data_IF_436243183804
#
_entry.id   IF_436243183804
#
_cell.length_a   1.000
_cell.length_b   1.000
_cell.length_c   1.000
_cell.angle_alpha   90.00
_cell.angle_beta   90.00
_cell.angle_gamma   90.00
#
_symmetry.space_group_name_H-M   'P 1'
#
loop_
_entity.id
_entity.type
_entity.pdbx_description
1 polymer ?
#
# COMPACT_ATOMS: atom_id res chain seq x y z
N UNK A 1 25.77 16.45 -68.62
CA UNK A 1 25.02 17.11 -68.65
C UNK A 1 24.40 17.22 -67.28
N UNK A 2 24.24 18.24 -66.50
CA UNK A 2 23.97 18.64 -64.91
C UNK A 2 21.90 18.72 -65.69
N UNK A 3 21.47 18.04 -65.21
CA UNK A 3 19.93 18.16 -65.18
C UNK A 3 19.69 18.89 -64.46
N UNK A 4 19.11 20.24 -64.31
CA UNK A 4 18.76 21.30 -63.18
C UNK A 4 17.01 21.30 -63.38
N UNK A 5 16.98 20.79 -62.06
CA UNK A 5 15.88 19.99 -61.61
C UNK A 5 15.08 21.74 -61.46
N UNK A 6 13.72 21.71 -61.92
CA UNK A 6 13.11 23.32 -62.21
C UNK A 6 12.45 23.97 -60.77
N UNK A 7 12.36 24.80 -59.79
CA UNK A 7 11.34 25.13 -59.19
C UNK A 7 10.14 24.35 -59.11
N UNK A 8 9.07 24.36 -60.01
CA UNK A 8 7.88 24.01 -60.55
C UNK A 8 8.07 22.07 -60.27
N UNK A 9 9.36 21.43 -60.91
CA UNK A 9 9.55 19.91 -60.48
C UNK A 9 9.40 19.58 -59.33
N UNK A 10 10.53 20.21 -58.02
CA UNK A 10 10.41 20.54 -56.81
C UNK A 10 9.46 20.53 -55.92
N UNK A 11 8.25 21.66 -56.49
CA UNK A 11 7.30 21.98 -55.91
C UNK A 11 6.06 20.90 -55.82
N UNK A 12 6.12 19.94 -56.76
CA UNK A 12 4.91 19.32 -57.46
C UNK A 12 5.38 17.84 -56.73
N UNK A 13 7.04 17.52 -56.64
CA UNK A 13 7.10 16.42 -55.62
C UNK A 13 7.10 16.63 -54.17
N UNK A 14 7.01 17.61 -53.60
CA UNK A 14 7.02 18.28 -52.27
C UNK A 14 5.52 17.86 -52.37
N UNK A 15 4.16 18.19 -53.17
CA UNK A 15 2.87 18.06 -52.76
C UNK A 15 2.57 16.43 -52.84
N UNK A 16 3.05 15.75 -53.96
CA UNK A 16 2.93 14.13 -53.74
C UNK A 16 3.50 13.89 -52.64
N UNK A 17 4.67 14.16 -51.73
CA UNK A 17 5.05 13.59 -50.58
C UNK A 17 4.17 14.08 -49.54
N UNK A 18 3.77 15.10 -49.19
CA UNK A 18 2.72 15.57 -48.34
C UNK A 18 1.63 15.00 -48.08
N UNK A 19 0.72 14.44 -49.85
CA UNK A 19 -0.28 13.66 -49.50
C UNK A 19 -0.08 12.62 -49.29
N UNK A 20 1.11 11.75 -49.66
CA UNK A 20 1.41 10.27 -49.51
C UNK A 20 1.53 10.01 -47.72
N UNK A 21 1.73 11.43 -46.66
CA UNK A 21 1.96 11.58 -45.49
C UNK A 21 0.59 11.16 -44.76
N UNK A 22 -0.75 12.05 -45.57
CA UNK A 22 -2.03 12.25 -45.11
C UNK A 22 -2.58 11.30 -45.38
N UNK A 23 -2.31 9.96 -45.86
CA UNK A 23 -3.13 8.60 -45.89
C UNK A 23 -2.54 7.94 -45.18
N UNK A 24 -1.67 7.72 -44.87
CA UNK A 24 -1.27 6.93 -43.23
C UNK A 24 -0.99 7.25 -42.09
N UNK A 25 -1.82 7.88 -41.60
CA UNK A 25 -2.60 8.40 -40.45
C UNK A 25 -3.68 7.60 -40.23
N UNK A 26 -4.26 7.12 -40.40
CA UNK A 26 -5.60 6.12 -40.79
C UNK A 26 -4.93 4.96 -40.01
N UNK A 27 -3.95 4.53 -39.27
CA UNK A 27 -3.91 3.36 -38.38
C UNK A 27 -4.63 3.59 -37.21
N UNK A 28 -6.38 2.72 -37.17
CA UNK A 28 -7.19 2.95 -36.36
C UNK A 28 -6.38 2.85 -35.00
N UNK A 29 -6.27 4.03 -34.19
CA UNK A 29 -5.75 3.50 -32.65
C UNK A 29 -6.82 2.71 -31.89
N UNK A 30 -6.25 1.68 -32.18
CA UNK A 30 -6.58 0.91 -30.63
C UNK A 30 -6.29 1.63 -29.37
N UNK A 31 -7.19 2.36 -29.08
CA UNK A 31 -6.50 2.89 -28.05
C UNK A 31 -6.22 1.60 -26.79
N UNK A 32 -5.20 1.51 -26.43
CA UNK A 32 -4.86 0.46 -25.90
C UNK A 32 -5.06 1.38 -24.01
N UNK A 33 -6.23 0.49 -23.72
CA UNK A 33 -6.41 0.95 -22.27
C UNK A 33 -5.67 1.57 -21.71
N UNK A 34 -5.31 2.33 -21.13
CA UNK A 34 -4.05 3.19 -19.83
C UNK A 34 -4.18 2.58 -18.82
N UNK A 35 -2.99 1.48 -18.53
CA UNK A 35 -2.94 0.76 -17.51
C UNK A 35 -3.05 2.32 -16.55
N UNK A 36 -3.58 1.72 -15.49
CA UNK A 36 -3.47 2.44 -14.26
C UNK A 36 -2.53 1.87 -13.03
N UNK A 37 -1.51 2.10 -12.57
CA UNK A 37 0.03 1.91 -12.16
C UNK A 37 -0.63 1.88 -10.66
N UNK A 38 -0.69 1.26 -9.55
CA UNK A 38 -0.87 1.19 -8.50
C UNK A 38 0.70 0.98 -7.31
N UNK A 39 1.35 1.75 -6.89
CA UNK A 39 2.18 1.88 -6.10
C UNK A 39 1.91 1.16 -4.63
N UNK A 40 2.35 0.45 -3.83
CA UNK A 40 2.21 -0.38 -2.72
C UNK A 40 3.50 -0.60 -2.01
N UNK A 41 3.51 0.63 -0.82
CA UNK A 41 4.91 0.52 0.07
C UNK A 41 4.33 -0.58 1.56
N UNK A 42 5.13 -1.25 1.68
CA UNK A 42 5.05 -1.92 3.29
C UNK A 42 6.58 -2.51 3.63
N UNK A 43 6.15 -3.32 4.66
CA UNK A 43 7.67 -3.83 5.58
C UNK A 43 7.81 -5.05 5.81
N UNK A 44 7.03 -5.66 4.95
CA UNK A 44 7.37 -7.46 4.95
C UNK A 44 8.72 -7.84 4.36
N UNK A 45 9.14 -8.85 5.07
CA UNK A 45 10.69 -9.45 5.11
C UNK A 45 10.30 -10.93 5.15
N UNK A 46 11.04 -11.83 4.22
CA UNK A 46 11.03 -13.03 4.89
C UNK A 46 9.67 -13.68 3.69
N UNK A 47 9.20 -14.68 4.28
CA UNK A 47 7.88 -15.58 3.79
C UNK A 47 6.80 -14.27 3.62
N UNK A 48 6.44 -12.96 4.67
CA UNK A 48 5.65 -12.42 4.44
C UNK A 48 5.80 -11.62 3.06
N UNK A 49 6.87 -11.40 2.33
CA UNK A 49 7.19 -10.43 1.21
C UNK A 49 7.12 -11.40 0.08
N UNK A 50 7.54 -12.63 0.19
CA UNK A 50 7.22 -13.71 -0.46
C UNK A 50 5.61 -14.30 -0.95
N UNK A 51 4.72 -13.80 0.26
CA UNK A 51 3.59 -14.13 0.45
C UNK A 51 2.63 -13.21 -0.47
N UNK A 52 3.27 -11.93 -0.18
CA UNK A 52 2.85 -10.34 -0.83
C UNK A 52 2.97 -10.40 -1.86
N UNK A 53 3.99 -10.97 -2.67
CA UNK A 53 4.51 -10.40 -3.87
C UNK A 53 4.04 -11.65 -4.87
N UNK A 54 3.40 -12.98 -4.26
CA UNK A 54 2.64 -13.42 -4.96
C UNK A 54 1.38 -13.28 -5.44
N UNK A 55 0.66 -12.82 -4.12
CA UNK A 55 -0.62 -11.82 -4.33
C UNK A 55 -0.58 -11.01 -5.39
N UNK A 56 0.09 -9.90 -4.99
CA UNK A 56 0.52 -9.30 -6.75
C UNK A 56 0.83 -9.60 -7.87
N UNK A 57 1.73 -10.29 -8.24
CA UNK A 57 1.65 -11.40 -9.70
C UNK A 57 0.23 -11.75 -10.01
N UNK A 58 -0.42 -12.72 -8.68
CA UNK A 58 -1.82 -13.12 -8.87
C UNK A 58 -2.70 -12.25 -9.43
N UNK A 59 -2.63 -11.21 -9.12
CA UNK A 59 -3.57 -9.64 -8.96
C UNK A 59 -3.27 -9.37 -10.55
N UNK A 60 -2.05 -8.88 -10.75
CA UNK A 60 -1.69 -8.71 -11.97
C UNK A 60 -1.96 -9.33 -13.17
N UNK A 61 -1.93 -10.70 -12.72
CA UNK A 61 -1.77 -11.69 -14.07
C UNK A 61 -3.66 -11.87 -14.14
N UNK A 62 -4.47 -11.52 -13.82
CA UNK A 62 -6.08 -12.11 -13.31
C UNK A 62 -7.17 -10.44 -13.39
N UNK A 63 -7.18 -10.00 -12.40
CA UNK A 63 -8.23 -9.05 -11.87
C UNK A 63 -7.81 -7.83 -12.63
N UNK A 64 -6.01 -7.11 -12.14
CA UNK A 64 -5.19 -6.36 -12.79
C UNK A 64 -5.71 -6.23 -13.98
N UNK A 65 -5.06 -7.50 -15.04
CA UNK A 65 -4.66 -7.52 -15.94
C UNK A 65 -6.44 -7.34 -16.94
N UNK A 66 -7.32 -7.87 -16.41
CA UNK A 66 -8.90 -7.74 -17.35
C UNK A 66 -9.48 -6.56 -16.86
N UNK A 67 -8.70 -5.39 -15.47
CA UNK A 67 -9.42 -4.37 -15.39
C UNK A 67 -8.29 -3.15 -15.93
N UNK A 68 -7.11 -3.32 -15.95
CA UNK A 68 -6.63 -2.31 -16.81
C UNK A 68 -5.35 -1.58 -15.56
N UNK A 69 -5.30 -2.48 -14.51
CA UNK A 69 -4.23 -2.16 -13.33
C UNK A 69 -3.26 -2.85 -13.15
N UNK A 70 -2.37 -2.36 -13.10
CA UNK A 70 -1.26 -2.81 -12.35
C UNK A 70 -0.71 -2.50 -11.28
N UNK A 71 -0.43 -3.42 -10.22
CA UNK A 71 0.14 -2.83 -8.52
C UNK A 71 1.61 -3.66 -9.05
N UNK A 72 2.51 -2.70 -8.37
CA UNK A 72 3.54 -2.78 -7.73
C UNK A 72 3.81 -2.86 -6.64
N UNK A 73 4.44 -3.56 -6.00
CA UNK A 73 4.89 -3.81 -3.99
C UNK A 73 6.56 -3.36 -4.10
N UNK A 74 6.49 -2.65 -2.74
CA UNK A 74 7.68 -2.44 -2.44
C UNK A 74 8.25 -2.18 -1.00
N UNK A 75 9.17 -3.16 -0.47
CA UNK A 75 9.42 -3.01 1.29
C UNK A 75 10.26 -2.10 1.39
N UNK A 76 9.85 -1.40 2.49
CA UNK A 76 10.89 -0.54 2.94
C UNK A 76 12.05 -0.56 4.16
N UNK A 77 11.77 -1.94 4.29
CA UNK A 77 12.63 -2.30 5.19
C UNK A 77 11.82 -2.71 6.46
N UNK A 78 12.19 -1.54 7.71
CA UNK A 78 11.31 -1.89 9.42
C UNK A 78 10.27 -0.83 9.15
N UNK A 79 9.24 -1.06 9.69
CA UNK A 79 8.20 0.10 10.24
C UNK A 79 8.37 1.37 10.41
N UNK A 80 9.57 1.52 10.89
CA UNK A 80 10.21 2.96 11.44
C UNK A 80 10.77 3.39 10.16
N UNK A 81 11.09 2.47 9.14
CA UNK A 81 11.67 2.64 7.71
C UNK A 81 10.58 3.06 7.31
N UNK A 82 9.61 2.33 7.13
CA UNK A 82 8.53 3.04 6.17
C UNK A 82 8.00 3.73 6.45
N UNK A 83 7.74 4.22 7.74
CA UNK A 83 6.68 5.62 8.46
C UNK A 83 8.05 6.64 8.35
N UNK A 84 9.25 6.72 7.99
CA UNK A 84 10.10 7.85 7.61
C UNK A 84 9.69 8.23 6.29
N UNK A 85 9.88 7.02 5.54
CA UNK A 85 9.95 7.08 4.12
C UNK A 85 8.59 7.74 3.37
N UNK A 86 7.44 7.26 4.38
CA UNK A 86 6.27 7.47 3.91
C UNK A 86 6.03 9.36 4.13
N UNK A 87 6.58 9.86 5.70
CA UNK A 87 6.95 11.20 5.83
C UNK A 87 7.63 12.13 5.37
N UNK A 88 8.93 11.53 4.68
CA UNK A 88 9.57 12.27 3.73
C UNK A 88 9.03 12.28 2.23
N UNK A 89 8.45 11.36 2.05
CA UNK A 89 7.60 11.30 0.43
C UNK A 89 6.58 12.37 0.86
N UNK A 90 5.81 12.52 1.72
CA UNK A 90 4.37 13.78 2.20
C UNK A 90 4.99 14.70 2.04
N UNK A 91 6.24 15.18 2.92
CA UNK A 91 6.76 16.22 3.05
C UNK A 91 7.43 17.04 1.84
N UNK A 92 8.00 16.01 0.65
CA UNK A 92 8.80 16.38 -1.07
C UNK A 92 9.85 16.93 -0.02
N UNK A 93 10.45 15.73 0.62
CA UNK A 93 12.25 16.36 0.75
C UNK A 93 12.87 16.11 0.00
N UNK A 94 13.91 16.80 0.23
CA UNK A 94 14.99 16.75 -1.12
C UNK A 94 15.33 15.10 -1.29
N UNK A 95 15.27 14.35 -2.01
CA UNK A 95 16.12 12.75 -2.39
C UNK A 95 14.84 11.65 -2.09
N UNK A 96 13.80 12.36 -1.78
CA UNK A 96 12.63 11.31 -0.96
C UNK A 96 11.95 10.73 -2.65
N UNK A 97 11.56 9.63 -2.23
CA UNK A 97 10.96 8.87 -3.75
C UNK A 97 8.93 9.83 -3.78
N UNK A 98 8.23 9.32 -4.67
CA UNK A 98 7.36 9.79 -4.69
C UNK A 98 6.08 9.37 -4.03
N UNK A 99 5.38 9.48 -3.20
CA UNK A 99 4.32 9.24 -2.34
C UNK A 99 3.80 8.34 -3.25
N UNK A 100 3.68 7.20 -2.60
CA UNK A 100 3.19 5.39 -3.18
C UNK A 100 1.29 5.68 -2.94
N UNK A 101 0.71 5.26 -3.74
CA UNK A 101 -0.73 4.96 -4.16
C UNK A 101 -1.21 4.30 -2.72
N UNK A 102 -0.70 2.90 -2.03
CA UNK A 102 -1.37 2.62 -1.12
C UNK A 102 0.07 2.25 -0.22
N UNK A 103 -0.04 2.93 1.01
CA UNK A 103 1.12 2.48 2.06
C UNK A 103 0.25 1.50 3.37
N UNK A 104 1.07 0.32 4.09
CA UNK A 104 0.93 0.21 5.14
C UNK A 104 1.55 1.34 6.46
N UNK A 105 0.19 1.61 7.43
CA UNK A 105 1.16 2.22 8.49
C UNK A 105 -0.04 2.11 9.64
N UNK A 106 0.67 2.42 10.58
CA UNK A 106 -0.03 2.57 12.05
C UNK A 106 -0.89 4.10 11.92
N UNK A 107 -2.15 3.83 13.02
CA UNK A 107 -2.83 4.89 13.16
C UNK A 107 -2.83 6.08 12.95
N UNK A 108 -1.69 6.38 13.94
CA UNK A 108 -0.32 7.67 14.26
C UNK A 108 -0.14 8.54 12.95
N UNK A 109 0.30 7.54 12.00
CA UNK A 109 1.06 7.96 10.56
C UNK A 109 0.05 8.56 10.00
N UNK A 110 -0.99 7.56 10.02
CA UNK A 110 -2.29 7.83 9.37
C UNK A 110 -2.97 9.09 9.36
N UNK A 111 -2.74 9.16 10.85
CA UNK A 111 -3.60 10.68 11.47
C UNK A 111 -2.82 11.52 11.12
N UNK A 112 -1.29 11.93 10.90
CA UNK A 112 -0.58 12.87 10.31
C UNK A 112 -0.79 13.15 9.04
N UNK A 113 -1.00 12.31 8.22
CA UNK A 113 -1.22 12.35 6.73
C UNK A 113 -2.72 13.06 6.12
N UNK A 114 -3.81 12.41 7.37
CA UNK A 114 -4.79 13.04 7.47
C UNK A 114 -4.50 14.30 7.56
N UNK A 115 -4.17 14.85 8.52
CA UNK A 115 -4.00 16.35 8.82
C UNK A 115 -3.54 17.24 7.42
N UNK A 116 -2.56 16.36 7.05
CA UNK A 116 -2.19 16.94 5.46
C UNK A 116 -3.33 16.91 4.27
N UNK A 117 -4.01 16.08 4.26
CA UNK A 117 -5.36 15.82 3.12
C UNK A 117 -4.79 14.88 2.07
N UNK A 118 -4.14 14.08 2.61
CA UNK A 118 -3.36 12.78 2.07
C UNK A 118 -4.21 11.90 1.87
N UNK A 119 -4.88 11.29 3.19
CA UNK A 119 -5.59 10.09 2.79
C UNK A 119 -6.92 10.36 2.30
N UNK A 120 -7.23 9.22 1.69
CA UNK A 120 -8.51 8.88 1.40
C UNK A 120 -9.49 8.44 2.33
N UNK A 121 -10.46 9.22 2.30
CA UNK A 121 -12.20 8.05 2.94
C UNK A 121 -12.19 7.24 2.04
N UNK A 122 -12.16 5.94 3.05
CA UNK A 122 -12.51 4.73 1.99
C UNK A 122 -14.21 4.46 2.01
N UNK A 123 -15.31 5.57 2.88
CA UNK A 123 -16.72 5.12 3.13
C UNK A 123 -17.53 4.86 2.09
N UNK A 124 -17.51 5.63 1.07
CA UNK A 124 -18.13 5.95 -0.19
C UNK A 124 -17.77 4.95 -1.34
N UNK A 125 -16.57 3.70 -0.65
CA UNK A 125 -16.17 3.13 -2.24
C UNK A 125 -16.29 1.40 -1.79
N UNK A 126 -16.89 1.14 -0.29
CA UNK A 126 -17.76 0.19 0.33
C UNK A 126 -18.32 -0.19 0.81
N UNK A 127 -19.43 -1.18 0.21
CA UNK A 127 -20.44 -1.51 0.62
C UNK A 127 -20.76 -1.83 1.87
N UNK A 128 -21.88 -1.63 2.51
CA UNK A 128 -22.16 -2.40 3.92
C UNK A 128 -22.20 -3.64 4.08
N UNK A 129 -22.26 -4.64 3.28
CA UNK A 129 -21.59 -5.75 3.44
C UNK A 129 -20.36 -6.32 3.35
N UNK A 130 -19.32 -5.32 2.90
CA UNK A 130 -18.06 -5.21 3.09
C UNK A 130 -17.67 -4.64 4.03
N UNK A 131 -18.25 -4.04 4.62
CA UNK A 131 -18.12 -3.17 6.06
C UNK A 131 -18.20 -3.88 7.14
N UNK A 132 -19.67 -4.98 7.34
CA UNK A 132 -19.74 -5.45 7.91
C UNK A 132 -19.10 -7.19 8.76
N UNK A 133 -18.05 -7.24 7.00
CA UNK A 133 -17.40 -8.13 7.21
C UNK A 133 -16.25 -8.39 8.23
N UNK A 134 -15.61 -6.67 8.63
CA UNK A 134 -14.73 -6.67 9.42
C UNK A 134 -15.19 -6.50 10.77
N UNK A 135 -14.49 -6.74 12.07
CA UNK A 135 -14.76 -6.48 13.07
C UNK A 135 -14.70 -4.90 13.52
N UNK A 136 -15.64 -4.45 13.90
CA UNK A 136 -16.28 -3.02 14.24
C UNK A 136 -15.15 -1.85 14.30
N UNK A 137 -14.39 -2.44 15.63
CA UNK A 137 -13.52 -1.65 16.09
C UNK A 137 -12.16 -1.99 15.42
N UNK A 138 -11.94 -2.43 14.06
CA UNK A 138 -10.95 -2.45 13.51
C UNK A 138 -10.87 -1.37 12.10
N UNK A 139 -12.55 -1.99 11.84
CA UNK A 139 -12.68 -0.83 10.10
C UNK A 139 -12.75 0.54 11.07
N UNK A 140 -13.25 0.88 12.17
CA UNK A 140 -13.51 2.12 12.57
C UNK A 140 -12.14 3.03 12.90
N UNK A 141 -11.20 2.37 13.50
CA UNK A 141 -9.41 2.72 13.81
C UNK A 141 -9.20 4.28 13.00
N UNK A 142 -9.35 4.43 11.71
CA UNK A 142 -9.63 5.18 10.94
C UNK A 142 -10.40 6.66 11.35
N UNK A 143 -11.44 6.53 11.90
CA UNK A 143 -12.50 7.43 11.97
C UNK A 143 -11.59 8.71 13.38
N UNK A 144 -11.07 9.18 12.53
CA UNK A 144 -10.00 10.25 13.56
C UNK A 144 -11.09 11.61 14.22
N UNK A 145 -12.09 11.82 13.66
CA UNK A 145 -13.21 12.64 13.87
C UNK A 145 -14.06 12.55 14.60
N UNK A 146 -14.73 11.42 14.71
CA UNK A 146 -16.27 10.70 15.09
C UNK A 146 -17.19 10.83 13.98
N UNK A 147 -16.97 11.27 12.32
CA UNK A 147 -17.61 11.28 11.25
C UNK A 147 -18.45 10.04 10.96
N UNK A 148 -17.68 9.32 11.06
CA UNK A 148 -17.81 7.47 10.40
C UNK A 148 -17.05 7.23 9.44
N UNK A 149 -15.87 8.07 8.98
CA UNK A 149 -14.83 7.80 8.40
C UNK A 149 -14.21 6.33 8.41
N UNK A 150 -13.51 6.21 6.71
CA UNK A 150 -12.79 5.27 7.31
C UNK A 150 -11.37 5.03 6.37
N UNK A 151 -10.54 5.65 7.27
CA UNK A 151 -9.03 5.98 6.30
C UNK A 151 -8.43 5.35 6.31
N UNK A 152 -8.46 4.06 7.17
CA UNK A 152 -7.50 3.30 7.81
C UNK A 152 -8.26 2.10 6.55
N UNK A 153 -7.53 0.86 5.80
CA UNK A 153 -8.01 0.01 5.71
C UNK A 153 -7.35 -1.05 7.18
N UNK A 154 -8.37 -1.96 7.85
CA UNK A 154 -7.52 -3.39 8.31
C UNK A 154 -7.49 -4.50 7.54
N UNK A 155 -5.84 -4.84 7.44
CA UNK A 155 -5.03 -5.63 7.08
C UNK A 155 -4.92 -6.81 7.16
N UNK A 156 -4.07 -6.43 8.25
CA UNK A 156 -3.47 -7.21 9.91
C UNK A 156 -3.49 -6.48 11.09
N UNK A 157 -3.94 -6.67 12.09
CA UNK A 157 -4.08 -6.72 14.01
C UNK A 157 -3.06 -7.52 14.42
N UNK A 158 -1.94 -6.65 15.48
CA UNK A 158 -0.97 -7.60 16.13
C UNK A 158 -1.41 -7.34 17.14
N UNK A 159 -1.26 -8.19 18.25
CA UNK A 159 -1.26 -7.63 20.01
C UNK A 159 -0.10 -8.29 20.35
N UNK A 160 0.20 -7.91 21.60
CA UNK A 160 1.60 -8.73 22.58
C UNK A 160 0.53 -9.44 23.34
N UNK A 161 1.03 -10.41 23.26
CA UNK A 161 0.95 -11.40 24.64
C UNK A 161 2.08 -12.23 25.18
N UNK A 162 2.14 -11.89 26.46
CA UNK A 162 3.01 -12.82 27.62
C UNK A 162 2.84 -14.49 27.52
N UNK A 163 3.92 -15.02 26.73
CA UNK A 163 3.63 -16.54 26.54
C UNK A 163 4.70 -17.47 28.27
N UNK A 164 3.79 -17.85 28.95
CA UNK A 164 4.75 -18.56 30.01
C UNK A 164 4.92 -20.04 29.76
N UNK A 165 6.08 -20.68 30.50
CA UNK A 165 6.44 -22.01 30.64
C UNK A 165 5.53 -22.87 31.52
N UNK A 166 4.64 -23.14 31.42
CA UNK A 166 3.67 -23.60 32.55
C UNK A 166 3.97 -24.70 32.76
N UNK A 167 4.96 -25.52 32.24
CA UNK A 167 6.23 -26.51 33.90
C UNK A 167 6.61 -25.51 34.50
N UNK A 168 7.36 -24.73 34.27
CA UNK A 168 7.87 -24.15 35.05
C UNK A 168 7.49 -23.12 36.12
N UNK A 169 6.00 -22.82 35.65
CA UNK A 169 5.15 -22.09 36.26
C UNK A 169 4.54 -23.12 37.05
N UNK A 170 3.97 -24.22 37.36
CA UNK A 170 3.66 -25.12 37.85
C UNK A 170 4.97 -25.74 39.16
N UNK A 171 6.20 -25.44 38.76
CA UNK A 171 7.18 -25.64 39.74
C UNK A 171 7.21 -24.70 40.64
N UNK A 172 7.52 -23.47 40.25
CA UNK A 172 7.65 -21.88 41.12
C UNK A 172 6.13 -21.36 41.84
N UNK A 173 5.12 -22.17 41.32
CA UNK A 173 4.00 -21.53 42.26
C UNK A 173 3.61 -22.76 43.49
N UNK A 174 4.13 -23.70 43.30
CA UNK A 174 4.13 -25.21 44.70
C UNK A 174 5.22 -24.37 45.48
N UNK A 175 6.13 -23.72 45.37
CA UNK A 175 7.97 -23.30 45.93
C UNK A 175 6.93 -22.43 46.66
N UNK A 176 6.42 -21.12 45.79
CA UNK A 176 6.06 -19.74 46.46
C UNK A 176 4.50 -19.62 47.10
N UNK A 177 4.12 -20.09 46.43
CA UNK A 177 2.40 -20.32 46.60
C UNK A 177 1.74 -19.41 45.57
N UNK A 178 2.44 -18.48 44.84
CA UNK A 178 2.03 -17.66 43.65
C UNK A 178 0.83 -18.36 42.96
N UNK A 179 -0.55 -17.61 42.71
CA UNK A 179 -1.27 -18.56 41.62
C UNK A 179 -1.41 -17.23 40.19
N UNK A 180 -1.77 -17.73 39.47
CA UNK A 180 -2.21 -17.19 38.15
C UNK A 180 -2.94 -15.73 38.39
N UNK A 181 -3.90 -15.64 38.92
CA UNK A 181 -4.20 -14.42 39.91
C UNK A 181 -3.46 -13.40 39.75
N UNK A 182 -2.24 -13.57 40.36
CA UNK A 182 -0.92 -12.77 40.03
C UNK A 182 -0.79 -11.97 39.20
N UNK A 183 -1.02 -13.09 37.99
CA UNK A 183 -0.59 -12.03 36.39
C UNK A 183 -1.04 -11.37 35.96
N UNK A 184 -2.32 -11.12 36.25
CA UNK A 184 -3.38 -9.84 35.97
C UNK A 184 -3.09 -8.69 36.14
N UNK A 185 -1.95 -8.64 36.21
CA UNK A 185 -1.95 -6.85 36.61
C UNK A 185 0.04 -6.91 36.21
N UNK A 186 0.34 -5.68 35.75
CA UNK A 186 1.83 -5.22 35.58
C UNK A 186 2.68 -5.26 37.04
N UNK A 187 1.87 -4.60 38.26
CA UNK A 187 2.02 -5.22 39.27
C UNK A 187 2.13 -6.15 39.77
N UNK A 188 1.28 -7.13 39.47
CA UNK A 188 1.52 -8.66 39.94
C UNK A 188 2.46 -9.20 39.46
N UNK A 189 3.02 -9.17 37.99
CA UNK A 189 4.03 -9.86 36.97
C UNK A 189 5.20 -9.25 37.91
N UNK A 190 5.50 -7.90 38.12
CA UNK A 190 6.95 -7.21 38.73
C UNK A 190 7.24 -7.91 39.90
N UNK A 191 6.28 -7.73 40.63
CA UNK A 191 6.42 -8.64 41.69
C UNK A 191 6.42 -10.06 42.30
N UNK A 192 5.87 -11.08 41.64
CA UNK A 192 6.26 -12.38 40.76
C UNK A 192 7.65 -12.69 40.72
N UNK A 193 8.06 -11.75 39.40
CA UNK A 193 9.31 -11.71 39.05
C UNK A 193 10.31 -11.04 40.12
N UNK A 194 10.85 -10.85 41.23
CA UNK A 194 10.87 -10.21 42.39
C UNK A 194 11.63 -11.21 43.09
N UNK A 195 10.72 -12.33 43.45
CA UNK A 195 10.66 -13.61 44.08
C UNK A 195 11.91 -15.20 43.68
#
# INVERSE_FOLDING_TARGET
MKDKISRRSFLAAAAVSAAALAVTGCDAKTSKKAVTDITVWNYYNGDQLESFNRLVSTFNETIGKAKGIRVSGSSQGTVNDLEANVMDAAEGKVGSAEMPTIFAAYADTAYKLDQMGMVVDLKDYLTEDEKAAFVPGYITEGDFDGSGSIKIFPVAKSTELMFFNDTDWQRFSKETFVRYGALSTMEGVTAVAEQ
#
